data_IF_822036081706
#
_entry.id   IF_822036081706
#
_cell.length_a   1.000
_cell.length_b   1.000
_cell.length_c   1.000
_cell.angle_alpha   90.00
_cell.angle_beta   90.00
_cell.angle_gamma   90.00
#
_symmetry.space_group_name_H-M   'P 1'
#
loop_
_entity.id
_entity.type
_entity.pdbx_description
1 polymer ?
#
# COMPACT_ATOMS: atom_id res chain seq x y z
N UNK A 1 -8.87 16.86 -0.47
CA UNK A 1 -8.43 16.30 0.89
C UNK A 1 -6.78 16.89 0.88
N UNK A 2 -5.95 17.20 0.16
CA UNK A 2 -4.75 18.38 0.42
C UNK A 2 -5.28 19.93 1.08
N UNK A 3 -6.16 20.50 0.07
CA UNK A 3 -6.80 21.89 0.14
C UNK A 3 -7.87 21.69 1.63
N UNK A 4 -8.28 20.50 1.81
CA UNK A 4 -8.68 20.50 2.90
C UNK A 4 -7.93 20.23 4.24
N UNK A 5 -7.09 20.20 3.92
CA UNK A 5 -5.41 20.02 5.04
C UNK A 5 -4.54 20.98 4.84
N UNK A 6 -5.19 22.33 4.36
CA UNK A 6 -4.47 23.73 4.18
C UNK A 6 -3.13 23.61 3.35
N UNK A 7 -3.58 23.05 2.42
CA UNK A 7 -2.12 22.27 1.87
C UNK A 7 -1.30 21.65 2.61
N UNK A 8 -0.72 21.55 3.80
CA UNK A 8 0.31 21.04 4.24
C UNK A 8 -0.25 19.63 5.42
N UNK A 9 -0.71 18.44 4.63
CA UNK A 9 -1.13 17.45 5.37
C UNK A 9 -0.55 16.84 6.64
N UNK A 10 0.56 17.28 6.78
CA UNK A 10 1.38 16.49 7.86
C UNK A 10 1.40 17.53 9.35
N UNK A 11 1.57 18.90 8.90
CA UNK A 11 1.07 19.50 9.73
C UNK A 11 -0.47 19.82 10.79
N UNK A 12 -1.11 19.48 9.60
CA UNK A 12 -2.67 19.32 9.62
C UNK A 12 -2.88 18.00 10.59
N UNK A 13 -2.30 16.98 10.47
CA UNK A 13 -2.55 15.86 10.93
C UNK A 13 -2.11 16.41 12.83
N UNK A 14 -1.20 16.63 12.59
CA UNK A 14 -0.74 16.60 14.15
C UNK A 14 -1.20 18.05 14.75
N UNK A 15 -1.64 18.93 14.28
CA UNK A 15 -1.81 20.25 14.98
C UNK A 15 -3.44 20.47 14.83
N UNK A 16 -4.33 19.87 13.73
CA UNK A 16 -5.65 20.19 14.27
C UNK A 16 -6.33 20.54 15.09
N UNK A 17 -7.38 21.06 14.99
CA UNK A 17 -8.51 20.95 16.41
C UNK A 17 -9.89 20.70 15.64
N UNK A 18 -10.39 20.41 16.81
CA UNK A 18 -11.88 19.44 16.75
C UNK A 18 -13.05 20.61 15.27
N UNK A 19 -12.71 21.90 15.92
CA UNK A 19 -13.10 22.63 14.46
C UNK A 19 -13.00 23.06 12.93
N UNK A 20 -11.53 22.43 13.20
CA UNK A 20 -10.92 22.30 11.99
C UNK A 20 -11.66 20.93 11.30
N UNK A 21 -11.95 19.99 12.05
CA UNK A 21 -12.26 18.53 11.15
C UNK A 21 -13.67 18.98 10.53
N UNK A 22 -14.51 19.45 10.95
CA UNK A 22 -15.93 19.95 10.61
C UNK A 22 -16.31 20.16 9.03
N UNK A 23 -14.57 20.68 8.19
CA UNK A 23 -14.80 20.98 6.78
C UNK A 23 -14.65 19.25 6.29
N UNK A 24 -14.67 18.18 6.81
CA UNK A 24 -14.53 17.09 6.87
C UNK A 24 -16.20 16.22 6.19
N UNK A 25 -16.71 16.83 7.05
CA UNK A 25 -18.29 16.36 7.42
C UNK A 25 -18.84 16.18 6.28
N UNK A 26 -18.60 16.92 5.35
CA UNK A 26 -19.04 16.78 4.02
C UNK A 26 -18.32 16.08 2.54
N UNK A 27 -17.16 15.63 3.28
CA UNK A 27 -16.41 15.07 2.20
C UNK A 27 -16.60 14.42 1.43
N UNK A 28 -17.11 13.82 0.72
CA UNK A 28 -17.20 12.52 -0.45
C UNK A 28 -16.33 12.46 -1.54
N UNK A 29 -15.74 11.20 -1.55
CA UNK A 29 -14.79 11.21 -3.04
C UNK A 29 -14.86 9.56 -3.39
N UNK A 30 -16.29 9.24 -4.57
CA UNK A 30 -16.48 8.08 -4.62
C UNK A 30 -16.80 6.99 -3.72
N UNK A 31 -16.23 5.81 -3.14
CA UNK A 31 -16.80 5.15 -2.60
C UNK A 31 -16.30 5.63 -0.89
N UNK A 32 -15.42 6.66 -0.53
CA UNK A 32 -14.67 6.81 0.11
C UNK A 32 -15.53 8.37 1.09
N UNK A 33 -16.09 8.47 2.34
CA UNK A 33 -16.64 9.09 2.59
C UNK A 33 -16.09 10.12 4.02
N UNK A 34 -16.73 11.09 4.18
CA UNK A 34 -16.30 11.99 5.68
C UNK A 34 -15.77 10.77 6.82
N UNK A 35 -16.73 9.65 7.47
CA UNK A 35 -16.39 8.86 8.38
C UNK A 35 -14.84 8.17 7.98
N UNK A 36 -14.88 7.72 6.52
CA UNK A 36 -13.51 7.27 6.76
C UNK A 36 -12.71 8.25 6.36
N UNK A 37 -12.72 9.52 6.28
CA UNK A 37 -11.80 10.65 6.05
C UNK A 37 -11.17 11.17 7.29
N UNK A 38 -12.19 11.37 8.47
CA UNK A 38 -11.90 11.49 9.94
C UNK A 38 -11.38 10.48 10.78
N UNK A 39 -11.59 9.02 9.86
CA UNK A 39 -11.11 8.11 11.19
C UNK A 39 -9.93 7.84 10.41
N UNK A 40 -9.46 8.21 9.25
CA UNK A 40 -7.85 8.24 8.82
C UNK A 40 -7.07 9.56 9.68
N UNK A 41 -7.71 10.85 9.45
CA UNK A 41 -7.24 11.84 10.46
C UNK A 41 -6.86 11.07 11.66
N UNK A 42 -7.98 10.47 12.74
CA UNK A 42 -7.45 10.40 13.86
C UNK A 42 -6.74 9.07 13.92
N UNK A 43 -6.06 8.12 12.84
CA UNK A 43 -4.95 7.14 13.43
C UNK A 43 -3.81 7.61 12.84
N UNK A 44 -3.70 8.84 12.00
CA UNK A 44 -3.23 9.08 11.45
C UNK A 44 -2.43 10.41 12.63
N UNK A 45 -2.89 10.78 13.31
CA UNK A 45 -2.96 11.81 14.41
C UNK A 45 -1.73 10.84 15.27
N UNK A 46 -2.88 9.91 15.69
CA UNK A 46 -2.31 8.86 17.15
C UNK A 46 -1.41 8.23 16.57
N UNK A 47 -0.86 8.21 15.54
CA UNK A 47 0.47 7.38 15.41
C UNK A 47 1.20 8.37 14.96
N UNK A 48 1.36 9.57 14.08
CA UNK A 48 2.68 10.72 14.08
C UNK A 48 2.60 11.29 15.42
N UNK A 49 2.08 11.69 16.29
CA UNK A 49 2.26 11.66 17.80
C UNK A 49 3.28 10.67 18.28
N UNK A 50 3.35 10.03 18.71
CA UNK A 50 4.13 9.31 18.60
C UNK A 50 5.57 8.41 17.86
N UNK A 51 5.41 8.39 17.07
CA UNK A 51 6.42 7.89 16.22
C UNK A 51 6.53 9.38 14.99
N UNK A 52 7.87 8.98 14.66
CA UNK A 52 8.04 9.76 13.67
C UNK A 52 7.89 9.60 12.08
N UNK A 53 7.79 7.98 11.39
CA UNK A 53 7.21 7.71 10.02
C UNK A 53 6.46 7.16 10.55
N UNK A 54 5.75 7.12 8.82
CA UNK A 54 4.80 6.15 9.20
C UNK A 54 5.25 4.55 9.08
N UNK A 55 6.60 4.14 8.39
CA UNK A 55 7.27 3.01 8.62
C UNK A 55 7.10 2.39 10.01
N UNK A 56 7.33 3.04 11.05
CA UNK A 56 6.66 2.09 12.60
C UNK A 56 5.81 1.44 12.53
N UNK A 57 4.47 1.81 12.02
CA UNK A 57 3.29 1.03 11.76
C UNK A 57 3.01 -0.15 11.16
N UNK A 58 4.16 -0.41 10.20
CA UNK A 58 4.17 -1.51 9.53
C UNK A 58 5.55 -2.59 10.28
N UNK A 59 6.42 -1.74 11.13
CA UNK A 59 7.47 -1.99 11.14
C UNK A 59 7.97 -1.99 12.66
N UNK A 60 7.38 -1.68 13.77
CA UNK A 60 7.90 -1.34 14.79
C UNK A 60 9.23 -1.52 15.46
N UNK A 61 9.79 -0.68 16.40
CA UNK A 61 11.12 -0.72 16.26
C UNK A 61 12.11 -1.99 16.97
N UNK A 62 10.78 -2.56 17.19
CA UNK A 62 11.75 -3.67 18.45
C UNK A 62 11.46 -5.05 17.67
N UNK A 63 10.61 -5.04 16.21
CA UNK A 63 11.01 -6.32 15.38
C UNK A 63 12.21 -5.95 14.54
N UNK A 64 13.43 -6.78 14.56
CA UNK A 64 14.53 -6.57 14.07
C UNK A 64 15.01 -7.94 13.57
N UNK A 65 14.56 -9.24 13.69
CA UNK A 65 14.40 -10.49 13.33
C UNK A 65 13.36 -10.43 12.26
N UNK A 66 13.74 -11.20 10.69
CA UNK A 66 12.80 -12.27 10.13
C UNK A 66 11.16 -11.37 9.75
N UNK A 67 12.02 -10.15 8.96
CA UNK A 67 11.09 -8.82 8.46
C UNK A 67 10.52 -9.94 7.26
N UNK A 68 8.94 -9.99 7.05
CA UNK A 68 8.07 -10.57 6.76
C UNK A 68 7.15 -9.68 6.10
N UNK A 69 7.09 -9.15 4.53
CA UNK A 69 6.31 -8.34 4.42
C UNK A 69 4.67 -8.60 4.47
N UNK A 70 4.20 -9.83 4.34
CA UNK A 70 2.56 -10.27 4.99
C UNK A 70 2.70 -9.86 6.11
N UNK A 71 3.29 -10.35 7.02
CA UNK A 71 3.20 -9.96 8.55
C UNK A 71 2.98 -8.59 8.27
N UNK A 72 3.74 -7.42 8.13
CA UNK A 72 4.20 -6.39 8.07
C UNK A 72 2.67 -5.84 7.82
N UNK A 73 2.01 -6.28 6.97
CA UNK A 73 0.87 -5.43 6.13
C UNK A 73 -0.08 -6.05 7.22
N UNK A 74 -0.54 -6.76 7.52
CA UNK A 74 -1.24 -7.92 8.62
C UNK A 74 -1.07 -7.07 9.58
N UNK A 75 0.17 -6.58 10.41
CA UNK A 75 0.30 -5.79 11.87
C UNK A 75 0.32 -4.26 11.65
N UNK A 76 0.06 -3.70 10.42
CA UNK A 76 -0.48 -2.56 10.04
C UNK A 76 -2.11 -2.43 10.15
N UNK A 77 -2.54 -3.40 9.53
CA UNK A 77 -3.77 -3.34 9.06
C UNK A 77 -4.54 -3.61 10.64
N UNK A 78 -4.12 -4.13 11.68
CA UNK A 78 -4.76 -4.72 13.06
C UNK A 78 -4.40 -3.11 13.54
N UNK A 79 -3.43 -2.80 13.64
CA UNK A 79 -2.55 -1.33 14.04
C UNK A 79 -3.56 -0.32 14.03
N UNK A 80 -3.62 -0.29 12.52
CA UNK A 80 -4.76 0.85 12.03
C UNK A 80 -5.78 1.30 12.58
N UNK A 81 -6.52 -0.58 12.57
CA UNK A 81 -7.86 -0.44 13.43
C UNK A 81 -7.65 -0.83 14.85
N UNK A 82 -6.81 -0.91 15.18
CA UNK A 82 -6.54 -0.92 17.05
C UNK A 82 -7.03 0.30 17.26
N UNK A 83 -8.47 0.60 17.54
CA UNK A 83 -9.31 1.79 18.03
C UNK A 83 -10.52 1.40 18.29
N UNK A 84 -11.28 1.79 19.74
CA UNK A 84 -12.75 1.26 20.08
C UNK A 84 -13.14 2.18 19.32
N UNK A 85 -12.98 2.92 18.45
CA UNK A 85 -14.22 4.28 17.36
C UNK A 85 -13.39 3.68 16.01
N UNK A 86 -12.94 3.09 15.45
CA UNK A 86 -12.54 1.88 14.38
C UNK A 86 -14.38 1.73 13.82
N UNK A 87 -14.34 2.58 12.49
CA UNK A 87 -15.70 2.32 11.81
C UNK A 87 -15.73 1.07 10.86
N UNK A 88 -16.65 0.49 10.93
CA UNK A 88 -16.67 -1.17 9.86
C UNK A 88 -16.71 -0.71 8.55
N UNK A 89 -17.15 -0.07 8.12
CA UNK A 89 -17.20 0.61 6.85
C UNK A 89 -15.98 0.79 6.26
N UNK A 90 -14.75 1.50 7.14
CA UNK A 90 -13.66 2.24 6.94
C UNK A 90 -12.44 1.05 6.72
N UNK A 91 -13.19 -0.27 6.98
CA UNK A 91 -11.92 -1.78 7.32
C UNK A 91 -11.94 -1.93 5.37
N UNK A 92 -12.92 -1.53 4.79
CA UNK A 92 -12.58 -1.67 3.13
C UNK A 92 -12.02 -1.03 2.58
N UNK A 93 -11.32 0.36 3.05
CA UNK A 93 -10.36 0.81 2.71
C UNK A 93 -8.64 0.71 2.61
N UNK A 94 -8.33 -0.33 3.55
CA UNK A 94 -7.52 -0.99 3.94
C UNK A 94 -7.49 -2.41 3.39
N UNK A 95 -6.33 -2.74 2.51
CA UNK A 95 -6.73 -4.55 2.33
C UNK A 95 -5.66 -5.08 3.73
N UNK A 96 -5.86 -6.22 3.41
CA UNK A 96 -4.85 -7.18 4.38
C UNK A 96 -5.01 -8.60 3.94
N UNK A 97 -3.11 -9.05 3.25
CA UNK A 97 -3.49 -10.93 3.60
C UNK A 97 -4.09 -11.43 3.90
N UNK A 98 -4.83 -11.33 5.64
CA UNK A 98 -5.25 -12.32 5.95
C UNK A 98 -7.04 -12.10 5.70
N UNK A 99 -7.30 -11.30 4.38
CA UNK A 99 -8.78 -11.36 4.03
C UNK A 99 -8.46 -11.83 2.61
N UNK A 100 -7.44 -12.19 2.15
CA UNK A 100 -7.27 -13.26 0.98
C UNK A 100 -7.30 -12.12 -0.36
N UNK A 101 -7.12 -10.44 0.21
CA UNK A 101 -7.08 -9.46 -1.06
C UNK A 101 -5.46 -9.47 -1.73
N UNK A 102 -5.54 -9.34 -2.99
CA UNK A 102 -4.32 -9.32 -3.48
C UNK A 102 -3.43 -7.62 -3.13
N UNK A 103 -4.05 -6.56 -2.26
CA UNK A 103 -3.67 -5.88 -1.60
C UNK A 103 -2.69 -4.61 -2.47
N UNK A 104 -2.74 -4.79 -3.75
CA UNK A 104 -2.42 -4.23 -4.48
C UNK A 104 -2.07 -2.43 -4.40
N UNK A 105 -2.81 -1.66 -3.29
CA UNK A 105 -2.65 -0.13 -3.52
C UNK A 105 -1.69 -0.21 -1.99
N UNK A 106 -1.36 -1.15 -1.12
CA UNK A 106 -0.48 -1.00 -0.30
C UNK A 106 1.02 -1.64 -0.54
N UNK A 107 0.77 -2.72 -1.84
CA UNK A 107 1.87 -3.55 -2.52
C UNK A 107 2.49 -1.79 -2.95
N UNK A 108 1.88 -0.84 -3.86
CA UNK A 108 2.55 -0.23 -4.60
C UNK A 108 3.02 1.14 -3.89
N UNK A 109 2.22 1.28 -2.32
CA UNK A 109 2.45 2.06 -1.62
C UNK A 109 3.92 1.69 -1.01
N UNK A 110 3.76 0.33 -0.49
CA UNK A 110 5.35 0.06 0.09
C UNK A 110 6.91 0.37 -1.01
N UNK A 111 6.43 -0.20 -2.00
CA UNK A 111 6.85 -0.22 -3.31
C UNK A 111 7.63 1.51 -3.51
N UNK A 112 6.12 2.61 -3.42
CA UNK A 112 7.39 3.80 -3.72
C UNK A 112 8.02 4.04 -2.23
N UNK A 113 7.70 4.04 -0.96
CA UNK A 113 8.10 4.14 0.25
C UNK A 113 9.93 3.65 0.20
N UNK A 114 10.29 2.11 0.00
CA UNK A 114 10.99 1.52 0.11
C UNK A 114 11.89 1.26 -0.86
N UNK A 115 11.85 1.62 -2.28
CA UNK A 115 12.57 1.32 -3.89
C UNK A 115 12.87 2.74 -3.76
N UNK A 116 13.76 2.83 -4.12
CA UNK A 116 14.18 3.75 -5.03
C UNK A 116 15.16 3.84 -6.34
N UNK A 117 14.59 4.76 -7.17
CA UNK A 117 14.91 5.01 -8.44
C UNK A 117 14.99 6.63 -8.74
N UNK A 118 16.17 6.43 -9.86
CA UNK A 118 16.46 7.58 -10.28
C UNK A 118 16.11 8.88 -11.31
N UNK A 119 14.39 8.39 -11.63
CA UNK A 119 13.48 8.94 -12.50
C UNK A 119 12.59 9.84 -11.09
N UNK A 120 12.23 9.26 -9.63
CA UNK A 120 11.80 10.00 -9.11
C UNK A 120 10.73 9.18 -8.78
N UNK A 121 10.29 8.57 -8.92
CA UNK A 121 8.83 7.27 -9.09
C UNK A 121 9.01 7.14 -7.65
N UNK A 122 9.60 6.54 -7.03
CA UNK A 122 9.61 5.57 -5.65
C UNK A 122 10.95 6.47 -4.97
N UNK A 123 10.70 6.57 -3.68
CA UNK A 123 11.11 8.12 -3.10
C UNK A 123 12.02 7.07 -2.45
N UNK A 124 12.12 6.06 -1.69
CA UNK A 124 12.94 5.22 -1.38
C UNK A 124 13.33 5.74 0.54
N UNK A 125 12.35 6.09 1.15
CA UNK A 125 12.19 6.83 2.51
C UNK A 125 12.54 5.82 3.66
N UNK A 126 11.98 4.64 3.20
CA UNK A 126 11.93 3.70 4.82
C UNK A 126 13.26 2.44 4.53
N UNK A 127 13.27 2.67 5.00
CA UNK A 127 14.82 1.50 4.98
C UNK A 127 14.93 0.23 5.73
N UNK A 128 13.87 -0.21 6.97
CA UNK A 128 13.52 -1.22 7.55
C UNK A 128 13.29 -2.43 7.00
N UNK A 129 12.22 -2.19 5.84
CA UNK A 129 12.32 -3.07 4.57
C UNK A 129 12.90 -3.12 3.74
N UNK A 130 13.19 -3.89 3.27
CA UNK A 130 14.03 -3.75 1.55
C UNK A 130 13.88 -4.28 0.47
N UNK A 131 13.76 -3.36 -0.83
CA UNK A 131 13.33 -4.31 -1.89
C UNK A 131 13.42 -5.88 -1.76
N UNK A 132 13.79 -6.38 -1.93
CA UNK A 132 14.13 -7.97 -2.14
C UNK A 132 12.62 -8.44 -0.95
N UNK A 133 12.20 -8.43 -0.39
CA UNK A 133 11.10 -8.45 0.69
C UNK A 133 9.62 -7.89 -0.01
N UNK A 134 9.82 -6.82 -0.72
CA UNK A 134 8.23 -6.70 -1.43
C UNK A 134 7.79 -7.63 -1.91
N UNK A 135 6.36 -7.57 -2.03
CA UNK A 135 5.74 -7.99 -2.85
C UNK A 135 4.79 -7.64 -4.26
N UNK A 136 5.14 -8.20 -5.09
CA UNK A 136 4.56 -7.48 -6.70
C UNK A 136 3.45 -6.94 -6.34
N UNK A 137 2.80 -5.61 -6.64
CA UNK A 137 1.99 -4.94 -6.98
C UNK A 137 1.07 -5.79 -8.05
N UNK A 138 -0.38 -6.57 -7.31
CA UNK A 138 -0.73 -7.32 -8.33
C UNK A 138 -2.11 -6.87 -8.68
N UNK A 139 -2.43 -6.63 -10.37
CA UNK A 139 -4.07 -5.78 -10.57
C UNK A 139 -4.54 -7.03 -11.90
N UNK A 140 -5.49 -6.73 -11.93
CA UNK A 140 -6.05 -7.91 -13.41
C UNK A 140 -4.73 -7.48 -14.63
N UNK A 141 -4.75 -6.54 -15.02
CA UNK A 141 -3.76 -6.24 -15.68
C UNK A 141 -2.43 -7.18 -15.96
N UNK A 142 -1.80 -6.51 -14.86
CA UNK A 142 -0.66 -7.23 -14.65
C UNK A 142 -0.76 -8.75 -13.85
N UNK A 143 -1.79 -8.94 -13.98
CA UNK A 143 -2.01 -11.07 -13.63
C UNK A 143 -2.30 -11.06 -15.23
N UNK A 144 -2.77 -10.83 -16.17
CA UNK A 144 -3.36 -11.29 -17.28
C UNK A 144 -1.60 -11.35 -18.30
N UNK A 145 -1.38 -10.03 -17.65
CA UNK A 145 0.19 -10.34 -18.40
C UNK A 145 1.36 -11.40 -17.91
N UNK A 146 1.52 -11.49 -16.99
CA UNK A 146 1.60 -12.66 -16.49
C UNK A 146 1.47 -13.80 -16.46
N UNK A 147 -0.07 -14.30 -16.32
CA UNK A 147 -0.55 -15.32 -17.14
C UNK A 147 -0.07 -15.79 -18.45
N UNK A 148 -0.47 -14.64 -19.93
CA UNK A 148 0.02 -15.12 -20.84
C UNK A 148 1.65 -15.17 -20.88
N UNK A 149 2.26 -14.67 -19.95
CA UNK A 149 3.66 -14.82 -19.91
C UNK A 149 4.31 -16.45 -19.93
N UNK A 150 3.52 -16.83 -18.88
CA UNK A 150 3.67 -18.07 -18.40
C UNK A 150 4.37 -18.18 -17.13
N UNK A 151 4.45 -16.87 -16.24
CA UNK A 151 4.98 -16.56 -15.01
C UNK A 151 3.80 -17.45 -14.06
N UNK A 152 2.25 -16.76 -14.26
CA UNK A 152 1.84 -17.62 -13.39
C UNK A 152 0.52 -18.39 -13.61
N UNK A 153 0.03 -18.89 -12.77
CA UNK A 153 -1.66 -19.80 -13.69
C UNK A 153 -2.60 -18.66 -13.60
N UNK A 154 -3.56 -19.23 -14.11
CA UNK A 154 -4.56 -18.55 -14.11
C UNK A 154 -5.32 -18.64 -13.07
N UNK A 155 -6.64 -17.44 -12.39
CA UNK A 155 -6.85 -17.43 -11.58
C UNK A 155 -7.48 -15.97 -11.01
N UNK A 156 -7.64 -16.44 -9.10
CA UNK A 156 -8.28 -14.68 -9.00
C UNK A 156 -7.38 -14.13 -8.60
N UNK A 157 -6.99 -12.57 -8.68
CA UNK A 157 -6.18 -11.83 -7.71
C UNK A 157 -6.54 -11.83 -6.35
N UNK A 158 -6.08 -12.18 -6.11
CA UNK A 158 -5.60 -12.91 -4.35
C UNK A 158 -3.93 -12.57 -3.77
N UNK A 159 -3.86 -13.01 -2.52
CA UNK A 159 -2.55 -12.75 -1.97
C UNK A 159 -1.70 -13.67 -2.51
N UNK A 160 -2.26 -14.63 -2.54
CA UNK A 160 -1.55 -15.98 -2.93
C UNK A 160 -0.60 -15.82 -4.23
N UNK A 161 -1.61 -15.66 -5.34
CA UNK A 161 -0.84 -15.38 -6.57
C UNK A 161 -0.26 -13.56 -6.79
N UNK A 162 -0.29 -13.08 -5.96
CA UNK A 162 0.64 -12.20 -5.42
C UNK A 162 1.84 -12.59 -5.38
N UNK A 163 2.02 -13.54 -4.39
CA UNK A 163 3.30 -14.05 -3.61
C UNK A 163 3.71 -15.29 -4.93
N UNK A 164 2.60 -15.96 -5.46
CA UNK A 164 3.54 -16.88 -6.87
C UNK A 164 4.18 -15.92 -7.47
N UNK A 165 3.81 -14.75 -8.39
CA UNK A 165 4.49 -13.67 -9.66
C UNK A 165 5.69 -13.18 -8.90
N UNK A 166 5.76 -13.11 -7.27
CA UNK A 166 6.57 -12.80 -6.66
C UNK A 166 7.97 -13.27 -6.43
N UNK A 167 7.22 -14.56 -6.50
CA UNK A 167 8.58 -15.16 -6.55
C UNK A 167 8.75 -16.45 -8.02
N UNK A 168 7.98 -16.39 -8.77
CA UNK A 168 8.94 -15.77 -10.09
C UNK A 168 9.52 -14.75 -10.86
N UNK A 169 8.89 -13.70 -10.22
CA UNK A 169 10.27 -12.30 -10.69
C UNK A 169 11.47 -12.73 -9.49
N UNK A 170 11.76 -13.56 -8.07
CA UNK A 170 13.20 -13.06 -7.56
C UNK A 170 13.62 -14.27 -8.19
N UNK A 171 13.10 -15.07 -9.22
CA UNK A 171 14.38 -16.14 -9.89
C UNK A 171 15.08 -15.03 -11.12
N UNK A 172 14.77 -14.12 -11.40
CA UNK A 172 14.83 -13.42 -12.15
C UNK A 172 15.51 -12.33 -11.90
N UNK A 173 15.38 -11.66 -10.50
CA UNK A 173 16.10 -10.65 -9.79
C UNK A 173 15.53 -10.60 -8.79
N UNK A 174 16.21 -11.47 -7.32
CA UNK A 174 16.60 -11.29 -6.43
C UNK A 174 17.00 -10.47 -5.28
N UNK A 175 17.37 -9.40 -6.08
CA UNK A 175 17.71 -8.65 -4.85
C UNK A 175 16.64 -7.31 -5.30
N UNK A 176 15.57 -7.27 -5.74
CA UNK A 176 14.28 -6.51 -6.25
C UNK A 176 13.89 -7.06 -7.14
N UNK A 177 12.51 -7.76 -6.68
CA UNK A 177 11.95 -8.61 -8.08
C UNK A 177 10.59 -7.70 -8.33
N UNK A 178 10.25 -6.67 -7.44
CA UNK A 178 9.42 -5.73 -7.48
C UNK A 178 9.34 -4.86 -9.00
N UNK A 179 10.93 -4.36 -9.30
CA UNK A 179 10.75 -4.02 -10.04
C UNK A 179 10.25 -3.78 -11.73
N UNK A 180 9.50 -5.11 -11.90
CA UNK A 180 9.26 -5.26 -13.06
C UNK A 180 7.60 -5.64 -13.43
N UNK A 181 7.17 -4.83 -12.15
CA UNK A 181 5.83 -4.21 -12.20
C UNK A 181 5.26 -3.26 -13.13
N UNK A 182 6.15 -2.58 -13.16
CA UNK A 182 5.96 -1.12 -14.73
C UNK A 182 6.02 -2.15 -15.48
N UNK A 183 6.94 -3.05 -15.79
CA UNK A 183 6.73 -3.69 -17.05
C UNK A 183 5.52 -4.54 -17.30
N UNK A 184 5.21 -5.25 -16.46
CA UNK A 184 4.31 -6.12 -16.35
C UNK A 184 2.84 -4.96 -16.37
N UNK A 185 2.50 -4.04 -15.87
CA UNK A 185 1.33 -3.03 -15.99
C UNK A 185 1.59 -2.70 -17.46
N UNK A 186 2.49 -1.96 -18.22
CA UNK A 186 2.71 -1.87 -19.41
C UNK A 186 2.52 -2.41 -20.49
N UNK A 187 3.11 -3.54 -20.75
CA UNK A 187 2.45 -4.92 -21.93
C UNK A 187 0.96 -4.67 -21.67
N UNK A 188 0.77 -5.48 -20.70
CA UNK A 188 -1.36 -5.19 -20.52
C UNK A 188 -2.08 -4.02 -20.79
N UNK A 189 -1.33 -2.99 -20.93
CA UNK A 189 -1.70 -1.58 -21.78
C UNK A 189 -1.44 -1.61 -23.39
N UNK A 190 -0.52 -1.70 -23.36
CA UNK A 190 -0.18 -2.16 -25.11
C UNK A 190 -0.41 -3.06 -25.88
N UNK A 191 -0.66 -3.78 -25.12
CA UNK A 191 -1.99 -5.33 -25.73
C UNK A 191 -2.85 -4.43 -27.13
N UNK A 192 -3.74 -3.36 -26.13
CA UNK A 192 -4.87 -2.93 -26.92
C UNK A 192 -3.88 -2.29 -28.56
N UNK A 193 -2.95 -2.48 -28.73
CA UNK A 193 -2.38 -1.74 -30.18
C UNK A 193 -0.85 -2.49 -30.71
N UNK A 194 -0.49 -3.49 -30.06
CA UNK A 194 0.53 -3.65 -30.69
C UNK A 194 1.17 -5.79 -31.27
N UNK A 195 0.00 -6.51 -30.60
CA UNK A 195 -0.39 -7.80 -30.43
C UNK A 195 -1.57 -8.33 -30.79
N UNK A 196 -1.87 -7.82 -32.15
CA UNK A 196 -2.78 -8.63 -33.42
C UNK A 196 -2.53 -8.88 -34.86
#
# INVERSE_FOLDING_TARGET
>A
LIDLMDGTPHDFILNHQETDLKRFESFKHRTFQSTDALYFLRFFNRHYTTHPSLETAFVPDNILHELNTTKAINDFYTHFFNDPWAPERTKKHVSTPKKNSACKRICMFLRWMVREDQMGVDFGLWKKIKPQQLICPLDVHSQRTAETLGLIVPGLPNWKKALELTEELKKIDPTDPVKFDFALYGMGIEEKTIWK
#
